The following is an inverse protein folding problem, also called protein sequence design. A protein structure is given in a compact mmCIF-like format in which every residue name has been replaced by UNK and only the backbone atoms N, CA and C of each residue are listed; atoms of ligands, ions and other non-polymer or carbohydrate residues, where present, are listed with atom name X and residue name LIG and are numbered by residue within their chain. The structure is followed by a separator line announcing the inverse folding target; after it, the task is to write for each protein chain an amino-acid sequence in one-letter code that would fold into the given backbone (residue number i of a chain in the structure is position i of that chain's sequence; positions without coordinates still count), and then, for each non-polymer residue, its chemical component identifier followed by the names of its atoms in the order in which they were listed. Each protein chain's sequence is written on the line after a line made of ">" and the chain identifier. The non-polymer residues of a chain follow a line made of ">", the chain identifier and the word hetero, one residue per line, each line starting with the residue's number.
data_IF_511448297377
#
_entry.id   IF_511448297377
#
_cell.length_a   1.000
_cell.length_b   1.000
_cell.length_c   1.000
_cell.angle_alpha   90.00
_cell.angle_beta   90.00
_cell.angle_gamma   90.00
#
_symmetry.space_group_name_H-M   'P 1'
#
loop_
_entity.id
_entity.type
_entity.pdbx_description
1 polymer ?
#
# COMPACT_ATOMS: atom_id res chain seq x y z
N UNK A 1 -10.94 14.90 23.97
CA UNK A 1 -10.13 16.59 23.75
C UNK A 1 -8.31 16.16 23.16
N UNK A 2 -7.90 16.05 23.63
CA UNK A 2 -6.56 15.50 23.34
C UNK A 2 -6.35 14.64 21.44
N UNK A 3 -7.15 13.40 21.52
CA UNK A 3 -6.90 12.62 20.18
C UNK A 3 -7.56 14.03 19.04
N UNK A 4 -8.37 14.71 19.04
CA UNK A 4 -8.84 15.44 18.21
C UNK A 4 -7.56 16.76 17.72
N UNK A 5 -7.11 17.17 18.87
CA UNK A 5 -6.00 17.88 19.13
C UNK A 5 -5.05 17.21 18.42
N UNK A 6 -4.10 15.51 18.45
CA UNK A 6 -3.23 15.30 17.79
C UNK A 6 -3.53 15.02 16.22
N UNK A 7 -4.65 14.58 16.05
CA UNK A 7 -5.42 14.27 14.72
C UNK A 7 -5.26 15.24 14.07
N UNK A 8 -5.32 16.92 14.64
CA UNK A 8 -5.43 18.07 13.86
C UNK A 8 -3.82 18.19 13.28
N UNK A 9 -2.90 18.29 14.24
CA UNK A 9 -1.67 18.26 14.41
C UNK A 9 -0.54 17.16 13.54
N UNK A 10 -1.06 16.06 13.57
CA UNK A 10 -0.95 14.95 12.67
C UNK A 10 -0.87 15.59 11.16
N UNK A 11 -2.23 15.87 11.41
CA UNK A 11 -2.91 16.54 9.38
C UNK A 11 -2.35 17.97 8.99
N UNK A 12 -2.08 18.51 10.03
CA UNK A 12 -0.95 20.07 9.86
C UNK A 12 -0.28 20.41 10.71
N UNK A 13 1.03 19.69 10.49
CA UNK A 13 2.23 19.41 11.94
C UNK A 13 2.66 20.95 11.90
N UNK A 14 2.68 21.17 12.71
CA UNK A 14 3.23 23.05 13.15
C UNK A 14 4.23 22.60 14.41
N UNK A 15 5.66 23.36 14.74
CA UNK A 15 6.23 23.12 15.54
C UNK A 15 6.95 21.74 15.82
N UNK A 16 8.50 22.04 16.75
CA UNK A 16 8.93 21.38 16.70
C UNK A 16 8.85 19.78 17.31
N UNK A 17 7.75 19.07 17.62
CA UNK A 17 7.04 17.93 18.43
C UNK A 17 6.77 17.37 17.11
N UNK A 18 5.65 17.86 16.25
CA UNK A 18 5.50 17.54 14.80
C UNK A 18 6.05 17.02 13.97
N UNK A 19 6.99 18.11 14.03
CA UNK A 19 8.07 17.45 12.71
C UNK A 19 8.97 16.58 13.27
N UNK A 20 9.50 16.02 14.97
CA UNK A 20 9.95 14.75 15.29
C UNK A 20 8.60 13.84 14.78
N UNK A 21 7.72 14.05 15.12
CA UNK A 21 6.17 12.73 15.13
C UNK A 21 6.52 12.12 13.35
N UNK A 22 6.34 13.58 12.71
CA UNK A 22 6.41 13.21 11.21
C UNK A 22 7.61 12.47 10.53
N UNK A 23 8.62 13.07 11.32
CA UNK A 23 10.74 12.31 11.14
C UNK A 23 10.39 10.67 11.87
N UNK A 24 9.59 10.53 12.67
CA UNK A 24 9.25 8.87 13.23
C UNK A 24 8.74 7.95 12.01
N UNK A 25 7.48 8.75 11.75
CA UNK A 25 6.67 7.85 11.22
C UNK A 25 7.10 7.92 9.91
N UNK A 26 8.16 8.59 9.11
CA UNK A 26 8.88 8.54 7.99
C UNK A 26 9.68 7.07 8.40
N UNK A 27 10.67 7.52 9.09
CA UNK A 27 11.62 6.43 9.81
C UNK A 27 10.96 4.91 9.75
N UNK A 28 9.50 4.75 9.72
CA UNK A 28 8.51 3.40 10.18
C UNK A 28 8.24 3.32 8.93
N UNK A 29 8.16 3.89 8.17
CA UNK A 29 7.30 3.47 6.66
C UNK A 29 8.86 3.46 5.80
N UNK A 30 10.07 3.75 5.98
CA UNK A 30 11.15 3.83 5.33
C UNK A 30 11.74 2.66 4.57
N UNK A 31 11.60 1.32 5.67
CA UNK A 31 12.23 -0.08 5.16
C UNK A 31 11.00 -0.15 3.72
N UNK A 32 9.58 -0.05 4.16
CA UNK A 32 8.66 -0.53 3.20
C UNK A 32 8.66 0.14 1.89
N UNK A 33 9.01 1.72 1.92
CA UNK A 33 8.79 2.21 1.22
C UNK A 33 10.05 2.23 -0.20
N UNK A 34 11.21 2.25 0.41
CA UNK A 34 12.28 2.00 -0.54
C UNK A 34 12.31 0.43 -1.27
N UNK A 35 11.54 -0.53 -0.31
CA UNK A 35 12.03 -1.85 -0.78
C UNK A 35 11.43 -2.15 -2.06
N UNK A 36 9.84 -1.65 -1.96
CA UNK A 36 8.80 -1.57 -3.08
C UNK A 36 9.20 -0.63 -4.53
N UNK A 37 10.18 0.61 -4.01
CA UNK A 37 10.47 1.46 -5.03
C UNK A 37 11.67 0.20 -5.79
N UNK A 38 12.38 -0.33 -5.28
CA UNK A 38 13.89 -1.13 -5.59
C UNK A 38 13.37 -2.39 -6.36
N UNK A 39 12.04 -2.73 -6.19
CA UNK A 39 11.19 -3.96 -6.80
C UNK A 39 10.59 -3.16 -8.19
N UNK A 40 10.60 -2.24 -8.38
CA UNK A 40 9.87 -1.32 -9.54
C UNK A 40 10.47 -1.81 -10.92
N UNK A 41 12.33 -1.85 -10.66
CA UNK A 41 12.77 -1.99 -11.94
C UNK A 41 12.67 -1.21 -13.26
N UNK A 42 11.89 -0.23 -13.26
CA UNK A 42 11.37 0.21 -14.41
C UNK A 42 12.48 0.74 -15.57
N UNK A 43 11.63 0.14 -16.92
CA UNK A 43 12.81 0.73 -18.43
C UNK A 43 11.70 1.82 -18.72
N UNK A 44 12.36 2.72 -19.67
CA UNK A 44 12.16 3.67 -20.00
C UNK A 44 10.57 4.21 -20.50
N UNK A 45 9.87 2.66 -21.26
CA UNK A 45 8.60 2.70 -21.61
C UNK A 45 7.37 1.51 -20.74
N UNK A 46 7.79 2.11 -19.97
CA UNK A 46 6.81 0.78 -19.11
C UNK A 46 6.03 1.75 -18.25
N UNK A 47 4.47 1.27 -18.50
CA UNK A 47 3.35 2.32 -17.47
C UNK A 47 2.96 1.38 -16.67
N UNK A 48 3.94 2.13 -15.14
CA UNK A 48 3.54 1.30 -13.93
C UNK A 48 2.43 2.12 -13.08
N UNK A 49 1.33 1.35 -12.43
CA UNK A 49 0.41 1.79 -10.83
C UNK A 49 1.40 1.09 -10.07
N UNK A 50 1.89 2.15 -9.18
CA UNK A 50 2.38 1.31 -7.75
C UNK A 50 1.48 2.20 -6.53
N UNK A 51 1.51 1.46 -5.69
CA UNK A 51 1.05 2.18 -4.21
C UNK A 51 1.32 1.23 -2.98
N UNK A 52 2.19 1.87 -1.56
CA UNK A 52 2.43 1.25 -0.46
C UNK A 52 1.86 1.66 0.77
N UNK A 53 1.37 0.76 1.57
CA UNK A 53 0.49 0.78 2.90
C UNK A 53 -1.12 1.45 2.41
N UNK A 54 -1.66 1.49 1.29
CA UNK A 54 -2.61 2.22 1.25
C UNK A 54 -3.96 1.34 1.02
N UNK A 55 -4.03 0.42 0.40
CA UNK A 55 -5.05 -0.33 -0.25
C UNK A 55 -6.21 -0.50 1.08
N UNK A 56 -5.89 -1.21 2.42
CA UNK A 56 -6.55 -1.26 3.73
C UNK A 56 -7.63 0.86 3.81
N UNK A 57 -7.11 1.69 3.24
CA UNK A 57 -8.45 2.76 3.04
C UNK A 57 -8.91 2.54 1.90
N UNK A 58 -8.93 2.15 0.92
CA UNK A 58 -9.91 1.93 -0.19
C UNK A 58 -10.86 2.17 0.46
N UNK A 59 -12.43 2.77 0.23
CA UNK A 59 -13.46 2.02 0.59
C UNK A 59 -14.24 1.16 -0.22
N UNK A 60 -13.98 1.37 -1.88
CA UNK A 60 -14.14 0.54 -2.31
C UNK A 60 -13.15 -0.29 -3.23
N UNK A 61 -12.69 -1.54 -3.03
CA UNK A 61 -11.52 -1.72 -3.52
C UNK A 61 -12.02 -2.10 -4.81
N UNK A 62 -12.42 -2.64 -5.43
CA UNK A 62 -13.00 -3.30 -6.84
C UNK A 62 -13.05 -2.42 -7.80
N UNK A 63 -13.54 -0.79 -7.35
CA UNK A 63 -13.74 0.01 -8.72
C UNK A 63 -11.91 0.31 -8.33
N UNK A 64 -11.49 0.43 -7.47
CA UNK A 64 -9.98 1.29 -7.61
C UNK A 64 -9.47 -0.10 -8.28
N UNK A 65 -9.52 -0.89 -8.24
CA UNK A 65 -8.55 -1.83 -9.31
C UNK A 65 -9.34 -2.23 -10.81
N UNK A 66 -10.47 -2.19 -11.10
CA UNK A 66 -11.03 -1.57 -12.63
C UNK A 66 -10.41 -0.36 -12.64
N UNK A 67 -10.50 1.10 -12.11
CA UNK A 67 -9.50 1.90 -12.48
C UNK A 67 -8.64 1.70 -13.09
N UNK A 68 -7.59 0.81 -12.01
CA UNK A 68 -5.98 1.03 -12.20
C UNK A 68 -6.11 0.07 -13.91
N UNK A 69 -6.85 -1.07 -13.73
CA UNK A 69 -6.88 -1.99 -15.19
C UNK A 69 -7.09 -1.46 -16.21
N UNK A 70 -8.10 0.04 -16.44
CA UNK A 70 -9.04 0.84 -17.29
C UNK A 70 -7.50 1.52 -17.93
N UNK A 71 -6.69 1.71 -16.85
CA UNK A 71 -5.80 3.01 -17.45
C UNK A 71 -4.38 2.42 -17.96
N UNK A 72 -4.01 1.63 -17.33
CA UNK A 72 -2.67 0.63 -17.45
C UNK A 72 -2.83 0.33 -19.18
N UNK A 73 -2.28 0.47 -19.79
CA UNK A 73 -1.67 -0.68 -21.57
C UNK A 73 -1.64 -1.51 -21.32
N UNK A 74 -1.63 -2.09 -22.02
CA UNK A 74 -1.33 -4.24 -22.24
C UNK A 74 -0.06 -4.27 -22.11
N UNK A 75 0.59 -5.25 -20.97
CA UNK A 75 1.92 -5.49 -20.49
C UNK A 75 2.43 -4.69 -19.15
N UNK A 76 1.24 -3.50 -18.90
CA UNK A 76 1.62 -2.19 -17.77
C UNK A 76 1.21 -3.44 -16.41
N UNK A 77 2.20 -2.67 -15.60
CA UNK A 77 2.64 -3.36 -14.29
C UNK A 77 1.40 -2.85 -12.95
N UNK A 78 1.28 -3.45 -12.32
CA UNK A 78 0.36 -2.81 -10.99
C UNK A 78 1.49 -3.75 -9.89
N UNK A 79 1.70 -2.57 -8.89
CA UNK A 79 2.13 -3.16 -7.74
C UNK A 79 2.06 -3.06 -6.17
N UNK A 80 1.54 -3.83 -5.51
CA UNK A 80 0.56 -3.34 -3.81
C UNK A 80 1.62 -3.62 -3.05
N UNK A 81 2.42 -2.68 -2.33
CA UNK A 81 2.79 -2.91 -1.00
C UNK A 81 1.92 -3.12 0.45
N UNK A 82 1.90 -4.07 1.23
CA UNK A 82 0.96 -4.19 2.04
C UNK A 82 1.76 -4.83 3.55
N UNK A 83 1.30 -4.91 4.71
CA UNK A 83 1.43 -5.44 5.79
C UNK A 83 0.42 -6.28 5.85
N UNK A 84 0.79 -7.92 6.15
CA UNK A 84 0.15 -9.16 5.67
C UNK A 84 -1.19 -9.10 7.28
N UNK A 85 -2.35 -9.09 7.06
CA UNK A 85 -3.76 -9.38 7.66
C UNK A 85 -2.69 -10.15 9.31
N UNK A 86 -2.40 -11.09 9.01
CA UNK A 86 -1.47 -11.76 10.49
C UNK A 86 -0.97 -11.12 11.18
N UNK A 87 -0.46 -9.94 10.91
CA UNK A 87 0.53 -8.60 11.14
C UNK A 87 0.00 -7.38 11.88
N UNK A 88 -1.25 -7.34 10.70
CA UNK A 88 -1.99 -6.32 11.74
C UNK A 88 -3.07 -6.46 12.58
N UNK A 89 -3.73 -7.38 12.79
CA UNK A 89 -4.31 -7.89 13.47
C UNK A 89 -3.95 -7.81 14.91
N UNK A 90 -2.36 -7.91 15.40
CA UNK A 90 -1.66 -7.63 16.50
C UNK A 90 -1.73 -6.65 17.19
N UNK A 91 -1.76 -5.66 15.98
CA UNK A 91 -1.82 -3.73 15.98
C UNK A 91 -3.20 -3.34 16.85
N UNK A 92 -3.26 -2.52 17.99
CA UNK A 92 -4.04 -1.75 18.49
C UNK A 92 -4.94 -0.83 17.28
N UNK A 93 -3.96 0.06 16.92
CA UNK A 93 -4.61 1.03 15.25
C UNK A 93 -5.44 0.57 14.37
N UNK A 94 -5.35 -1.27 14.16
CA UNK A 94 -6.17 -1.33 12.75
C UNK A 94 -7.14 -1.94 12.40
N UNK A 95 -8.15 -2.02 14.39
CA UNK A 95 -9.44 -2.51 14.36
C UNK A 95 -10.36 -2.04 13.27
N UNK A 96 -10.23 -1.05 12.65
CA UNK A 96 -11.04 -0.33 11.84
C UNK A 96 -10.91 -0.33 10.38
N UNK A 97 -9.60 -0.99 10.32
CA UNK A 97 -9.52 -0.98 8.74
C UNK A 97 -9.98 -2.67 8.21
N UNK A 98 -9.91 -2.46 6.78
CA UNK A 98 -10.10 -3.23 5.95
C UNK A 98 -8.84 -4.19 6.04
N UNK A 99 -8.51 -5.76 6.90
CA UNK A 99 -7.62 -6.63 6.87
C UNK A 99 -7.51 -7.26 5.80
N UNK A 100 -6.46 -7.10 4.96
CA UNK A 100 -5.88 -8.13 3.68
C UNK A 100 -5.27 -9.23 3.93
N UNK A 101 -4.61 -9.93 3.67
CA UNK A 101 -4.15 -11.00 3.40
C UNK A 101 -3.71 -10.99 1.71
N UNK A 102 -2.63 -11.98 1.53
CA UNK A 102 -1.91 -11.99 0.21
C UNK A 102 -2.99 -12.79 -0.89
N UNK A 103 -3.95 -13.68 -0.19
CA UNK A 103 -4.66 -14.64 -1.19
C UNK A 103 -6.26 -13.69 -1.37
N UNK A 104 -6.65 -12.95 -0.89
CA UNK A 104 -7.43 -12.11 -1.11
C UNK A 104 -7.10 -11.43 -1.88
N UNK A 105 -6.03 -10.34 -2.02
CA UNK A 105 -5.73 -9.33 -2.52
C UNK A 105 -5.79 -10.12 -4.23
N UNK A 106 -4.86 -11.28 -4.37
CA UNK A 106 -4.47 -12.25 -5.69
C UNK A 106 -6.22 -12.15 -5.93
N UNK A 107 -7.01 -12.82 -5.43
CA UNK A 107 -8.24 -13.20 -5.86
C UNK A 107 -8.96 -12.10 -6.13
N UNK A 108 -8.97 -10.54 -5.87
CA UNK A 108 -9.50 -9.34 -6.16
C UNK A 108 -8.75 -9.11 -7.25
N UNK A 109 -7.59 -9.30 -7.84
CA UNK A 109 -6.58 -8.81 -8.96
C UNK A 109 -6.72 -9.53 -10.50
N UNK A 110 -7.04 -10.93 -10.10
CA UNK A 110 -7.61 -11.87 -11.11
C UNK A 110 -8.52 -11.58 -11.59
N UNK A 111 -10.00 -11.54 -10.35
CA UNK A 111 -10.95 -10.78 -10.91
C UNK A 111 -11.03 -9.78 -11.80
N UNK A 112 -10.21 -8.89 -11.44
CA UNK A 112 -10.05 -7.46 -12.56
C UNK A 112 -9.11 -8.31 -14.02
N UNK A 113 -9.11 -9.01 -14.42
CA UNK A 113 -8.44 -9.43 -15.72
C UNK A 113 -7.11 -8.93 -15.57
N UNK A 114 -6.01 -9.07 -14.42
CA UNK A 114 -4.45 -8.82 -14.05
C UNK A 114 -4.35 -10.31 -14.32
N UNK A 115 -3.16 -10.46 -14.71
CA UNK A 115 -2.39 -11.73 -15.11
C UNK A 115 -0.90 -11.55 -14.19
N UNK A 116 -0.85 -13.00 -13.99
CA UNK A 116 0.98 -13.31 -13.15
C UNK A 116 0.73 -12.32 -12.09
N UNK A 117 0.80 -12.73 -11.17
CA UNK A 117 0.81 -12.75 -9.62
C UNK A 117 1.86 -13.02 -9.20
N UNK A 118 3.53 -12.13 -8.79
CA UNK A 118 4.22 -12.44 -8.16
C UNK A 118 4.03 -11.84 -7.01
N UNK A 119 4.59 -12.74 -5.97
CA UNK A 119 4.43 -12.25 -4.47
C UNK A 119 5.95 -12.16 -4.22
N UNK A 120 6.50 -10.69 -3.79
CA UNK A 120 7.94 -10.50 -2.82
C UNK A 120 7.42 -10.58 -1.74
N UNK A 121 8.37 -10.64 -0.48
CA UNK A 121 8.08 -10.92 1.09
C UNK A 121 9.27 -10.26 1.20
N UNK A 122 9.41 -9.10 2.15
CA UNK A 122 10.40 -8.93 3.21
C UNK A 122 9.42 -8.66 4.80
N UNK A 123 9.47 -9.47 5.19
CA UNK A 123 8.70 -9.68 6.53
C UNK A 123 8.74 -8.35 7.41
N UNK A 124 7.86 -7.93 7.44
CA UNK A 124 6.40 -8.22 7.48
C UNK A 124 5.61 -7.99 6.76
N UNK A 125 6.08 -7.46 5.42
CA UNK A 125 5.81 -6.85 4.31
C UNK A 125 5.40 -7.63 3.33
N UNK A 126 4.71 -7.65 2.41
CA UNK A 126 4.51 -8.34 0.98
C UNK A 126 3.93 -7.19 -0.22
N UNK A 127 4.56 -7.48 -1.07
CA UNK A 127 4.41 -6.54 -2.70
C UNK A 127 4.24 -7.54 -2.86
N UNK A 128 2.55 -7.18 -4.02
CA UNK A 128 2.13 -8.33 -5.12
C UNK A 128 2.40 -7.48 -6.36
N UNK A 129 2.91 -7.75 -7.12
CA UNK A 129 3.15 -7.48 -8.36
C UNK A 129 2.66 -8.36 -9.63
N UNK A 130 1.08 -7.76 -10.69
CA UNK A 130 0.29 -8.11 -11.05
C UNK A 130 0.74 -6.91 -12.72
N UNK A 131 0.07 -8.34 -13.74
CA UNK A 131 0.36 -7.92 -15.01
C UNK A 131 -1.30 -7.60 -15.95
N UNK A 132 -1.18 -6.59 -16.47
CA UNK A 132 -2.46 -6.09 -17.62
C UNK A 132 -2.43 -7.00 -18.66
#
# INVERSE_FOLDING_TARGET
>A
MIQKWLGNQLKQPKGFLSKWIGIYMQRGNDTINRWTTDLLEIEENEVIVFSVHNLYFWTDINQGFAEVHRVLKPGGKLFLSITDKSQMEKMRRTKNFILLNTEEIEEMIVNHRFQTVKLHQKEPYWCIEATK
#
